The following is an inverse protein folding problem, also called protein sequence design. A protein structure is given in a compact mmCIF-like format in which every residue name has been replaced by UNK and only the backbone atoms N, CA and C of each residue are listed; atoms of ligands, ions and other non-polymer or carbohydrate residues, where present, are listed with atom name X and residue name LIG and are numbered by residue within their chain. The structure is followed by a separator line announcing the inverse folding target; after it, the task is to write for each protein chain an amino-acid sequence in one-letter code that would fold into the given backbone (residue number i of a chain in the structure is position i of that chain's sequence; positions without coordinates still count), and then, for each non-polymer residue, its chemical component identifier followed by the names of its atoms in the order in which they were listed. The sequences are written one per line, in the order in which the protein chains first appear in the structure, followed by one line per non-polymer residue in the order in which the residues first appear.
data_IF_449896475471
#
_entry.id   IF_449896475471
#
_cell.length_a   1.000
_cell.length_b   1.000
_cell.length_c   1.000
_cell.angle_alpha   90.00
_cell.angle_beta   90.00
_cell.angle_gamma   90.00
#
_symmetry.space_group_name_H-M   'P 1'
#
loop_
_entity.id
_entity.type
_entity.pdbx_description
1 polymer ?
#
# COMPACT_ATOMS: atom_id res chain seq x y z
N UNK A 1 -36.59 -16.96 -65.66
CA UNK A 1 -35.54 -18.28 -65.11
C UNK A 1 -35.74 -17.99 -63.70
N UNK A 2 -35.94 -19.37 -63.27
CA UNK A 2 -35.40 -19.60 -62.00
C UNK A 2 -34.39 -20.37 -61.45
N UNK A 3 -33.14 -19.87 -60.60
CA UNK A 3 -32.00 -20.93 -59.90
C UNK A 3 -32.19 -21.15 -58.76
N UNK A 4 -32.24 -21.83 -58.42
CA UNK A 4 -32.45 -22.79 -56.75
C UNK A 4 -31.44 -21.65 -55.79
N UNK A 5 -33.02 -22.06 -54.40
CA UNK A 5 -32.52 -21.61 -53.30
C UNK A 5 -31.09 -22.81 -53.38
N UNK A 6 -30.07 -22.68 -52.12
CA UNK A 6 -29.45 -23.18 -51.66
C UNK A 6 -29.25 -23.16 -50.38
N UNK A 7 -30.13 -24.06 -49.15
CA UNK A 7 -30.43 -23.49 -47.82
C UNK A 7 -28.66 -23.64 -46.82
N UNK A 8 -28.38 -23.19 -47.09
CA UNK A 8 -27.02 -22.82 -45.83
C UNK A 8 -27.51 -23.00 -44.50
N UNK A 9 -28.54 -23.57 -43.96
CA UNK A 9 -28.82 -23.75 -42.43
C UNK A 9 -28.41 -24.84 -42.48
N UNK A 10 -26.83 -25.03 -41.18
CA UNK A 10 -26.98 -26.41 -40.41
C UNK A 10 -25.09 -26.09 -40.34
N UNK A 11 -24.54 -24.98 -39.64
CA UNK A 11 -23.34 -25.43 -39.14
C UNK A 11 -23.73 -24.53 -37.55
N UNK A 12 -24.28 -25.20 -36.55
CA UNK A 12 -24.31 -25.01 -35.16
C UNK A 12 -22.63 -24.88 -35.26
N UNK A 13 -22.30 -23.58 -34.37
CA UNK A 13 -20.77 -23.71 -33.63
C UNK A 13 -20.85 -25.37 -32.45
N UNK A 14 -20.22 -26.07 -32.90
CA UNK A 14 -20.56 -27.28 -32.07
C UNK A 14 -19.84 -27.28 -30.95
N UNK A 15 -20.78 -27.26 -30.26
CA UNK A 15 -20.68 -27.23 -28.71
C UNK A 15 -19.44 -28.73 -28.35
N UNK A 16 -18.03 -27.70 -28.29
CA UNK A 16 -17.32 -28.68 -27.30
C UNK A 16 -17.81 -29.01 -26.64
N UNK A 17 -18.17 -30.64 -26.48
CA UNK A 17 -18.85 -31.29 -24.92
C UNK A 17 -17.02 -31.43 -24.76
N UNK A 18 -16.66 -31.17 -24.24
CA UNK A 18 -15.55 -31.83 -23.70
C UNK A 18 -15.28 -33.40 -23.42
N UNK A 19 -14.02 -34.08 -23.43
CA UNK A 19 -14.40 -35.17 -23.52
C UNK A 19 -14.30 -35.94 -22.05
N UNK A 20 -15.46 -36.97 -22.19
CA UNK A 20 -15.03 -37.23 -20.29
C UNK A 20 -13.60 -37.56 -19.45
N UNK A 21 -13.06 -37.84 -20.44
CA UNK A 21 -11.32 -37.83 -20.02
C UNK A 21 -10.95 -36.41 -19.39
N UNK A 22 -11.45 -35.31 -20.37
CA UNK A 22 -10.80 -33.75 -20.10
C UNK A 22 -11.72 -33.66 -18.69
N UNK A 23 -12.56 -33.97 -18.46
CA UNK A 23 -13.50 -33.19 -17.10
C UNK A 23 -12.91 -34.17 -16.05
N UNK A 24 -12.85 -35.18 -16.51
CA UNK A 24 -12.21 -35.98 -15.32
C UNK A 24 -11.09 -35.65 -14.81
N UNK A 25 -9.99 -35.01 -15.82
CA UNK A 25 -8.84 -34.52 -15.62
C UNK A 25 -9.25 -33.01 -15.03
N UNK A 26 -10.08 -32.34 -15.57
CA UNK A 26 -10.02 -30.99 -14.98
C UNK A 26 -10.41 -31.65 -13.22
N UNK A 27 -11.58 -32.13 -12.91
CA UNK A 27 -11.69 -32.73 -11.56
C UNK A 27 -11.18 -33.09 -10.74
N UNK A 28 -9.53 -34.12 -11.04
CA UNK A 28 -8.55 -34.15 -10.75
C UNK A 28 -7.86 -33.40 -10.67
N UNK A 29 -7.28 -32.18 -11.32
CA UNK A 29 -6.51 -31.17 -11.17
C UNK A 29 -7.15 -30.29 -9.88
N UNK A 30 -8.69 -30.32 -10.11
CA UNK A 30 -9.31 -29.02 -9.21
C UNK A 30 -9.07 -30.13 -7.45
N UNK A 31 -9.04 -31.30 -7.77
CA UNK A 31 -8.81 -31.87 -6.50
C UNK A 31 -8.01 -31.90 -5.57
N UNK A 32 -6.56 -32.42 -6.49
CA UNK A 32 -5.00 -32.47 -6.15
C UNK A 32 -4.56 -30.94 -5.98
N UNK A 33 -5.20 -30.11 -6.44
CA UNK A 33 -4.89 -28.36 -6.10
C UNK A 33 -5.27 -27.48 -5.14
N UNK A 34 -6.65 -28.23 -4.74
CA UNK A 34 -7.01 -27.90 -3.16
C UNK A 34 -6.45 -28.46 -2.22
N UNK A 35 -6.28 -29.96 -2.46
CA UNK A 35 -5.63 -30.63 -1.36
C UNK A 35 -3.92 -30.70 -0.68
N UNK A 36 -3.33 -29.81 -2.39
CA UNK A 36 -1.81 -29.52 -2.03
C UNK A 36 -1.95 -27.89 -1.55
N UNK A 37 -3.02 -26.97 -2.09
CA UNK A 37 -3.24 -25.68 -1.77
C UNK A 37 -3.42 -25.85 0.12
N UNK A 38 -4.21 -26.07 0.70
CA UNK A 38 -4.71 -26.63 1.96
C UNK A 38 -3.62 -27.19 2.99
N UNK A 39 -3.18 -28.24 2.11
CA UNK A 39 -1.67 -28.77 2.79
C UNK A 39 -0.23 -27.71 3.09
N UNK A 40 -0.17 -26.84 1.82
CA UNK A 40 1.01 -25.25 1.83
C UNK A 40 -0.18 -24.55 3.47
N UNK A 41 -1.16 -24.18 2.90
CA UNK A 41 -1.73 -23.28 4.10
C UNK A 41 -1.43 -23.56 5.71
N UNK A 42 -1.37 -24.86 5.94
CA UNK A 42 -1.43 -25.16 7.14
C UNK A 42 0.30 -25.20 7.41
N UNK A 43 0.83 -25.82 7.11
CA UNK A 43 2.49 -25.67 7.00
C UNK A 43 2.59 -24.57 7.03
N UNK A 44 2.41 -23.25 6.44
CA UNK A 44 2.58 -22.05 6.48
C UNK A 44 2.36 -21.33 7.33
N UNK A 45 1.40 -21.56 7.90
CA UNK A 45 0.60 -20.78 9.33
C UNK A 45 1.43 -21.40 10.28
N UNK A 46 1.98 -22.46 10.90
CA UNK A 46 2.81 -22.65 11.86
C UNK A 46 4.43 -22.05 11.90
N UNK A 47 4.82 -22.06 10.50
CA UNK A 47 6.46 -21.47 10.15
C UNK A 47 6.21 -20.05 10.16
N UNK A 48 4.86 -19.20 9.80
CA UNK A 48 4.89 -17.74 9.63
C UNK A 48 4.70 -17.39 11.29
N UNK A 49 3.83 -18.36 12.26
CA UNK A 49 3.73 -18.04 13.76
C UNK A 49 5.43 -17.95 14.05
N UNK A 50 5.97 -18.74 14.15
CA UNK A 50 7.31 -19.32 14.15
C UNK A 50 8.06 -18.09 14.18
N UNK A 51 8.14 -17.52 12.75
CA UNK A 51 8.77 -16.23 12.32
C UNK A 51 8.50 -14.73 13.29
N UNK A 52 6.97 -14.99 12.80
CA UNK A 52 6.51 -13.69 13.88
C UNK A 52 7.13 -13.65 15.21
N UNK A 53 7.27 -14.75 15.73
CA UNK A 53 7.52 -14.69 17.67
C UNK A 53 9.73 -14.51 17.29
N UNK A 54 10.06 -14.75 16.39
CA UNK A 54 11.64 -14.50 16.20
C UNK A 54 11.80 -13.01 16.09
N UNK A 55 11.02 -12.62 14.80
CA UNK A 55 10.62 -11.34 14.56
C UNK A 55 10.43 -10.31 15.57
N UNK A 56 9.68 -10.50 16.55
CA UNK A 56 9.34 -9.69 17.85
C UNK A 56 10.19 -10.08 18.65
N UNK A 57 11.06 -10.87 18.69
CA UNK A 57 12.33 -10.83 19.64
C UNK A 57 13.43 -9.48 18.92
N UNK A 58 13.53 -9.52 17.78
CA UNK A 58 14.22 -8.43 17.04
C UNK A 58 14.10 -7.32 17.32
N UNK A 59 12.30 -7.21 17.05
CA UNK A 59 12.10 -6.07 17.38
C UNK A 59 12.70 -5.21 18.73
N UNK A 60 12.16 -6.30 19.80
CA UNK A 60 12.28 -6.07 20.97
C UNK A 60 14.03 -6.06 21.73
N UNK A 61 14.72 -5.96 20.76
CA UNK A 61 16.29 -6.15 20.97
C UNK A 61 16.61 -4.93 20.57
N UNK A 62 16.54 -4.56 19.61
CA UNK A 62 16.33 -2.92 18.62
C UNK A 62 15.92 -1.93 19.31
N UNK A 63 14.63 -1.78 19.63
CA UNK A 63 13.36 -1.02 20.31
C UNK A 63 13.98 -0.27 22.05
N UNK A 64 14.90 -1.59 22.87
CA UNK A 64 15.35 -1.70 23.85
C UNK A 64 16.51 -0.46 23.69
N UNK A 65 18.07 -1.10 22.98
CA UNK A 65 18.82 -0.68 22.44
C UNK A 65 18.63 0.90 21.63
N UNK A 66 17.45 1.45 21.35
CA UNK A 66 17.02 2.95 20.68
C UNK A 66 16.53 3.30 22.17
N UNK A 67 15.85 2.95 23.08
CA UNK A 67 15.23 3.41 24.03
C UNK A 67 16.36 3.87 25.25
N UNK A 68 17.37 2.62 25.08
CA UNK A 68 18.64 3.18 25.80
C UNK A 68 19.32 4.40 25.38
N UNK A 69 19.50 4.50 24.05
CA UNK A 69 20.42 5.67 23.63
C UNK A 69 19.25 6.94 23.81
N UNK A 70 18.05 6.62 23.45
CA UNK A 70 17.19 7.96 23.61
C UNK A 70 17.10 8.39 24.92
N UNK A 71 17.14 7.41 25.93
CA UNK A 71 16.82 7.97 27.30
C UNK A 71 18.09 8.65 27.86
N UNK A 72 19.11 8.56 27.04
CA UNK A 72 20.57 9.42 27.54
C UNK A 72 20.73 10.84 26.66
N UNK A 73 19.57 11.30 26.09
CA UNK A 73 19.44 11.99 25.62
C UNK A 73 18.83 13.40 26.63
N UNK A 74 18.99 14.72 26.70
CA UNK A 74 18.77 15.86 27.90
C UNK A 74 18.01 16.87 26.40
N UNK A 75 16.77 16.19 26.09
CA UNK A 75 15.85 17.16 24.81
C UNK A 75 14.91 17.84 25.82
N UNK A 76 15.16 19.42 25.27
CA UNK A 76 14.04 20.10 26.17
C UNK A 76 12.62 20.15 25.46
N UNK A 77 11.75 19.97 26.65
CA UNK A 77 10.31 20.08 26.10
C UNK A 77 10.04 21.16 25.35
N UNK A 78 9.37 21.26 24.04
CA UNK A 78 8.87 22.51 23.37
C UNK A 78 8.13 23.29 24.81
N UNK A 79 8.26 24.12 24.79
CA UNK A 79 7.83 25.48 25.74
C UNK A 79 6.50 25.79 24.53
N UNK A 80 5.23 25.95 25.70
CA UNK A 80 4.05 26.42 24.86
C UNK A 80 4.24 28.28 24.66
N UNK A 81 4.39 28.60 23.47
CA UNK A 81 4.86 30.03 23.16
C UNK A 81 3.42 30.93 23.59
N UNK A 82 3.56 31.35 24.68
CA UNK A 82 3.06 32.18 25.77
C UNK A 82 3.60 33.82 25.04
N UNK A 83 2.49 34.40 24.25
CA UNK A 83 3.11 35.35 23.94
C UNK A 83 2.89 36.31 24.62
N UNK A 84 3.47 36.90 25.85
CA UNK A 84 2.58 37.65 26.83
C UNK A 84 2.94 39.55 25.90
N UNK A 85 2.65 39.53 24.69
CA UNK A 85 2.85 40.84 24.13
C UNK A 85 1.66 41.16 23.01
N UNK A 86 1.11 41.94 23.69
CA UNK A 86 0.21 42.59 22.47
C UNK A 86 0.92 43.27 21.39
N UNK A 87 0.88 42.85 20.44
CA UNK A 87 1.30 43.43 19.13
C UNK A 87 0.15 43.46 18.13
N UNK A 88 -0.16 44.75 17.93
CA UNK A 88 -1.46 44.95 17.19
C UNK A 88 -1.34 44.64 15.68
N UNK A 89 -0.39 43.49 15.28
CA UNK A 89 -0.34 43.23 13.74
C UNK A 89 -0.25 42.02 13.38
N UNK A 90 -0.08 40.74 14.66
CA UNK A 90 0.14 39.47 14.41
C UNK A 90 -1.23 38.78 13.79
N UNK A 91 -0.82 37.93 12.61
CA UNK A 91 -2.36 36.96 12.35
C UNK A 91 -2.30 35.62 13.57
N UNK A 92 -3.37 35.90 14.04
CA UNK A 92 -3.76 34.86 14.96
C UNK A 92 -4.68 33.29 14.43
N UNK A 93 -3.85 32.36 14.89
CA UNK A 93 -4.68 30.80 14.61
C UNK A 93 -5.62 30.62 15.56
N UNK A 94 -6.78 30.31 15.65
CA UNK A 94 -7.77 29.71 16.27
C UNK A 94 -8.28 28.29 16.17
N UNK A 95 -8.28 27.64 17.34
CA UNK A 95 -8.69 26.55 17.63
C UNK A 95 -9.71 26.14 18.40
N UNK A 96 -11.00 25.63 17.84
CA UNK A 96 -12.27 25.39 18.50
C UNK A 96 -12.07 23.96 18.74
N UNK A 97 -12.98 23.34 19.91
CA UNK A 97 -13.25 22.63 20.53
C UNK A 97 -14.36 22.27 20.47
N UNK A 98 -14.87 20.53 20.09
CA UNK A 98 -16.22 20.24 19.28
C UNK A 98 -17.05 19.52 21.11
N UNK A 99 -15.83 19.82 22.02
CA UNK A 99 -16.31 18.88 23.64
C UNK A 99 -16.82 20.05 24.32
N UNK A 100 -17.54 20.00 25.30
CA UNK A 100 -18.45 20.97 26.06
C UNK A 100 -17.32 21.12 27.28
N UNK A 101 -16.78 21.98 27.57
CA UNK A 101 -16.33 22.45 28.53
C UNK A 101 -14.66 22.38 28.18
N UNK A 102 -14.24 22.70 27.04
CA UNK A 102 -12.77 23.38 26.20
C UNK A 102 -13.47 24.51 25.82
N UNK A 103 -12.88 26.23 25.93
CA UNK A 103 -12.54 26.96 25.47
C UNK A 103 -11.67 27.39 24.05
N UNK A 104 -12.36 27.73 23.34
CA UNK A 104 -11.28 28.45 21.99
C UNK A 104 -10.48 28.82 22.58
N UNK A 105 -8.68 27.97 21.49
CA UNK A 105 -7.77 29.12 22.06
C UNK A 105 -7.29 29.50 20.58
N UNK A 106 -6.86 30.70 21.22
CA UNK A 106 -6.01 31.34 20.11
C UNK A 106 -4.29 31.59 20.43
N UNK A 107 -3.76 31.33 19.39
CA UNK A 107 -2.17 31.44 19.55
C UNK A 107 -1.81 32.24 18.10
N UNK A 108 -0.78 33.32 18.26
CA UNK A 108 0.07 33.97 17.25
C UNK A 108 0.99 33.04 15.93
N UNK A 109 0.02 33.18 14.73
CA UNK A 109 0.61 33.08 13.73
C UNK A 109 2.37 32.96 13.08
N UNK A 110 3.29 32.60 13.79
CA UNK A 110 5.08 32.70 12.99
C UNK A 110 4.48 32.16 11.41
N UNK A 111 4.57 33.06 10.75
CA UNK A 111 5.37 32.70 9.26
C UNK A 111 6.43 32.44 9.28
N UNK A 112 6.62 31.47 8.31
CA UNK A 112 7.47 30.92 7.63
C UNK A 112 8.18 31.76 6.84
N UNK A 113 9.56 32.22 6.68
CA UNK A 113 10.63 32.71 5.39
C UNK A 113 9.89 31.78 4.20
N UNK A 114 10.35 32.58 3.12
CA UNK A 114 9.72 32.37 1.88
C UNK A 114 10.86 31.67 1.15
N UNK A 115 10.84 30.55 0.81
CA UNK A 115 11.91 29.95 0.34
C UNK A 115 11.84 29.77 -1.67
N UNK A 116 12.90 29.92 -2.00
CA UNK A 116 12.46 29.86 -3.83
C UNK A 116 12.29 28.32 -4.64
N UNK A 117 10.94 28.17 -4.95
CA UNK A 117 10.85 26.75 -5.61
C UNK A 117 11.84 26.05 -6.69
N UNK A 118 12.13 24.79 -6.76
CA UNK A 118 12.30 24.35 -8.29
C UNK A 118 11.81 23.39 -8.94
N UNK A 119 11.99 23.70 -10.40
CA UNK A 119 10.68 22.84 -10.79
C UNK A 119 10.65 21.63 -11.20
N UNK A 120 9.19 21.26 -10.98
CA UNK A 120 9.03 19.22 -10.52
C UNK A 120 9.95 18.60 -11.59
N UNK A 121 10.82 17.95 -11.50
CA UNK A 121 11.57 16.96 -12.10
C UNK A 121 11.17 15.34 -11.79
N UNK A 122 10.79 14.51 -12.86
CA UNK A 122 10.84 12.74 -12.32
C UNK A 122 12.22 12.77 -12.34
N UNK A 123 12.54 11.47 -11.20
CA UNK A 123 13.56 10.61 -11.50
C UNK A 123 13.77 9.73 -12.47
N UNK A 124 14.95 9.45 -13.10
CA UNK A 124 15.08 9.09 -14.39
C UNK A 124 16.89 8.44 -13.92
N UNK A 125 17.48 7.75 -14.90
CA UNK A 125 18.65 6.81 -14.76
C UNK A 125 19.13 7.74 -15.72
N UNK A 126 20.27 8.07 -15.35
CA UNK A 126 21.25 8.15 -16.78
C UNK A 126 22.08 7.74 -17.37
N UNK A 127 21.55 7.71 -18.61
CA UNK A 127 22.20 6.84 -19.61
C UNK A 127 23.23 7.39 -20.92
N UNK A 128 24.61 6.71 -20.96
CA UNK A 128 25.84 6.92 -21.62
C UNK A 128 25.46 6.57 -23.09
N UNK A 129 24.01 5.24 -23.78
CA UNK A 129 24.07 4.53 -24.72
C UNK A 129 22.51 4.15 -24.26
N UNK A 130 21.74 3.82 -25.54
CA UNK A 130 20.59 3.17 -25.21
C UNK A 130 20.35 2.15 -24.51
N UNK A 131 19.36 1.95 -23.95
CA UNK A 131 19.14 0.41 -23.38
C UNK A 131 17.64 0.47 -24.12
N UNK A 132 17.53 -0.80 -24.55
CA UNK A 132 16.11 -1.63 -25.14
C UNK A 132 15.28 -2.62 -23.86
N UNK A 133 14.42 -1.80 -24.05
CA UNK A 133 13.45 -2.78 -23.07
C UNK A 133 12.31 -3.68 -23.82
N UNK A 134 11.49 -4.86 -22.89
CA UNK A 134 10.71 -5.38 -23.86
C UNK A 134 9.16 -5.17 -23.55
N UNK A 135 8.04 -5.56 -24.40
CA UNK A 135 6.63 -4.98 -23.58
C UNK A 135 6.48 -6.10 -22.52
N UNK A 136 5.85 -5.49 -21.42
CA UNK A 136 5.53 -6.26 -20.73
C UNK A 136 3.65 -6.39 -21.03
N UNK A 137 2.95 -7.08 -20.68
CA UNK A 137 2.08 -7.86 -20.81
C UNK A 137 1.53 -8.24 -19.28
N UNK A 138 0.65 -7.61 -19.35
CA UNK A 138 0.14 -7.86 -17.84
C UNK A 138 -1.64 -8.91 -17.78
#
# INVERSE_FOLDING_TARGET
MCVAHQDLSGILPGSFTPSRSLLEWRRRVKSEYMRLRQLKRLKKVDEVKSLFMSNRQKIELQTNLLNTEWSKLRIQAIPVSTFTGSLANKKMCTVEFGFPGFNSQAVPMKPLSTVAGIPFMYSWSPLQHNFMVSYTIF
#
